data_IF_485615694262
#
_entry.id   IF_485615694262
#
_cell.length_a   1.000
_cell.length_b   1.000
_cell.length_c   1.000
_cell.angle_alpha   90.00
_cell.angle_beta   90.00
_cell.angle_gamma   90.00
#
_symmetry.space_group_name_H-M   'P 1'
#
loop_
_entity.id
_entity.type
_entity.pdbx_description
1 polymer ?
#
# COMPACT_ATOMS: atom_id res chain seq x y z
N UNK A 1 4.06 -14.95 32.70
CA UNK A 1 3.16 -14.53 31.97
C UNK A 1 3.58 -13.66 31.21
N UNK A 2 3.83 -14.73 29.99
CA UNK A 2 4.89 -14.04 28.46
C UNK A 2 3.84 -12.98 28.08
N UNK A 3 4.19 -11.57 28.14
CA UNK A 3 3.97 -10.05 27.34
C UNK A 3 4.90 -10.46 26.01
N UNK A 4 4.59 -11.63 25.21
CA UNK A 4 5.18 -11.85 23.56
C UNK A 4 4.27 -12.11 22.93
N UNK A 5 3.19 -10.94 22.68
CA UNK A 5 2.05 -10.47 21.36
C UNK A 5 2.40 -11.72 20.26
N UNK A 6 1.54 -11.72 19.06
CA UNK A 6 2.00 -11.85 17.87
C UNK A 6 3.32 -11.50 17.50
N UNK A 7 3.74 -12.29 15.77
CA UNK A 7 4.68 -10.90 15.42
C UNK A 7 3.63 -10.04 14.67
N UNK A 8 4.22 -8.78 14.68
CA UNK A 8 3.52 -7.41 14.66
C UNK A 8 4.58 -6.44 13.76
N UNK A 9 4.32 -6.65 12.34
CA UNK A 9 4.49 -5.08 11.79
C UNK A 9 3.25 -3.87 12.41
N UNK A 10 4.47 -3.01 12.23
CA UNK A 10 3.04 -1.58 12.69
C UNK A 10 4.27 -0.66 11.51
N UNK A 11 2.77 0.04 10.80
CA UNK A 11 2.94 1.36 10.05
C UNK A 11 2.75 2.64 10.90
N UNK A 12 3.23 3.41 10.77
CA UNK A 12 3.76 4.42 11.91
C UNK A 12 3.30 6.03 10.64
N UNK A 13 2.33 6.42 10.41
CA UNK A 13 2.40 7.99 9.70
C UNK A 13 3.13 9.13 10.29
N UNK A 14 3.51 10.05 10.13
CA UNK A 14 3.78 11.20 10.48
C UNK A 14 2.50 12.31 10.80
N UNK A 15 1.54 11.81 10.07
CA UNK A 15 0.17 12.63 9.89
C UNK A 15 -0.60 11.67 8.91
N UNK A 16 -1.92 11.87 9.21
CA UNK A 16 -2.99 10.85 8.32
C UNK A 16 -3.76 12.00 7.03
N UNK A 17 -3.13 12.76 6.65
CA UNK A 17 -4.11 14.12 6.29
C UNK A 17 -3.16 14.41 5.38
N UNK A 18 -3.33 14.08 4.05
CA UNK A 18 -2.42 14.79 3.14
C UNK A 18 -2.72 15.18 1.80
N UNK A 19 -2.19 15.98 0.99
CA UNK A 19 -2.60 16.66 -0.47
C UNK A 19 -2.00 16.10 -1.63
N UNK A 20 -2.67 15.34 -3.06
CA UNK A 20 -1.87 15.67 -3.84
C UNK A 20 -0.86 16.07 -4.41
N UNK A 21 0.30 15.06 -4.65
CA UNK A 21 1.67 15.23 -4.83
C UNK A 21 2.49 15.77 -3.47
N UNK A 22 2.01 15.33 -2.13
CA UNK A 22 2.89 15.62 -0.94
C UNK A 22 3.68 14.24 -1.18
N UNK A 23 4.50 14.10 0.41
CA UNK A 23 5.07 13.30 0.52
C UNK A 23 5.02 12.62 1.73
N UNK A 24 4.51 11.61 2.03
CA UNK A 24 3.72 10.85 3.16
C UNK A 24 5.14 10.17 3.87
N UNK A 25 5.84 10.45 4.83
CA UNK A 25 6.42 10.25 5.63
C UNK A 25 6.08 9.10 7.30
N UNK A 26 6.78 8.45 7.23
CA UNK A 26 6.76 7.36 7.89
C UNK A 26 7.23 6.40 8.37
N UNK A 27 7.46 4.93 9.22
CA UNK A 27 7.90 4.04 10.01
C UNK A 27 7.51 3.05 9.83
N UNK A 28 7.77 1.84 9.43
CA UNK A 28 7.66 0.63 9.35
C UNK A 28 8.40 -0.19 10.65
N UNK A 29 7.60 -0.03 12.03
CA UNK A 29 8.34 -0.96 12.98
C UNK A 29 8.16 -2.51 12.73
N UNK A 30 8.99 -3.18 12.82
CA UNK A 30 9.22 -4.83 12.48
C UNK A 30 9.53 -5.18 14.07
N UNK A 31 8.71 -6.01 14.40
CA UNK A 31 8.64 -7.04 15.95
C UNK A 31 8.45 -8.15 15.99
N UNK A 32 9.23 -9.23 15.46
CA UNK A 32 9.10 -10.37 15.26
C UNK A 32 9.54 -11.14 16.69
N UNK A 33 9.03 -12.22 17.07
CA UNK A 33 9.64 -12.92 17.98
C UNK A 33 10.81 -13.27 18.11
N UNK A 34 11.16 -13.84 16.82
CA UNK A 34 12.31 -14.86 16.39
C UNK A 34 12.52 -13.63 14.88
N UNK A 35 14.40 -13.81 14.73
CA UNK A 35 14.86 -13.49 13.24
C UNK A 35 14.04 -14.04 12.10
N UNK A 36 13.67 -13.25 11.04
CA UNK A 36 12.90 -14.03 9.80
C UNK A 36 13.30 -13.68 8.78
N UNK A 37 14.04 -14.57 7.75
CA UNK A 37 14.69 -14.26 6.82
C UNK A 37 13.68 -13.86 5.49
N UNK A 38 13.17 -12.12 4.95
CA UNK A 38 12.47 -11.68 4.74
C UNK A 38 12.78 -11.30 3.03
N UNK A 39 12.20 -11.81 2.31
CA UNK A 39 12.66 -11.52 0.55
C UNK A 39 12.10 -9.80 0.63
N UNK A 40 11.26 -9.51 1.00
CA UNK A 40 11.52 -8.24 0.61
C UNK A 40 9.99 -7.42 1.64
N UNK A 41 10.74 -6.03 1.98
CA UNK A 41 9.80 -5.58 2.21
C UNK A 41 9.18 -4.06 1.43
N UNK A 42 7.69 -3.88 1.06
CA UNK A 42 7.25 -3.24 0.48
C UNK A 42 6.10 -2.28 0.94
N UNK A 43 6.09 -1.29 0.71
CA UNK A 43 4.75 -0.38 1.25
C UNK A 43 4.02 0.17 -0.47
N UNK A 44 2.48 -0.30 0.07
CA UNK A 44 1.54 -0.08 -1.21
C UNK A 44 0.61 1.17 -0.78
N UNK A 45 0.50 1.99 -1.66
CA UNK A 45 -0.44 3.13 -2.33
C UNK A 45 -1.39 2.27 -2.36
N UNK A 46 -2.83 2.41 -1.67
CA UNK A 46 -3.82 1.43 -2.39
C UNK A 46 -4.98 2.39 -2.42
N UNK A 47 -5.56 2.41 -3.51
CA UNK A 47 -6.83 3.34 -3.49
C UNK A 47 -8.02 2.54 -4.19
N UNK A 48 -9.33 2.34 -2.82
CA UNK A 48 -9.95 1.86 -3.12
C UNK A 48 -11.73 2.10 -3.13
N UNK A 49 -12.26 1.71 -4.33
CA UNK A 49 -13.28 2.38 -4.02
C UNK A 49 -14.78 1.05 -4.13
N UNK A 50 -15.91 2.07 -4.08
CA UNK A 50 -17.01 1.29 -4.06
C UNK A 50 -17.88 1.06 -4.90
N UNK A 51 -17.55 0.23 -5.99
CA UNK A 51 -18.99 0.13 -7.18
C UNK A 51 -20.16 -0.61 -7.17
N UNK A 52 -21.04 0.10 -8.01
CA UNK A 52 -22.48 -0.70 -8.10
C UNK A 52 -22.37 -1.58 -8.76
N UNK A 53 -22.37 -2.77 -9.40
CA UNK A 53 -21.88 -3.64 -10.69
C UNK A 53 -23.97 -4.50 -10.00
N UNK A 54 -24.36 -4.05 -11.13
CA UNK A 54 -26.04 -4.21 -10.72
C UNK A 54 -26.77 -3.86 -9.22
N UNK A 55 -26.82 -4.87 -8.69
CA UNK A 55 -27.89 -5.04 -7.10
C UNK A 55 -26.51 -5.07 -5.97
N UNK A 56 -25.32 -5.39 -6.70
CA UNK A 56 -24.82 -5.51 -5.25
C UNK A 56 -23.21 -4.68 -5.00
N UNK A 57 -22.80 -4.53 -4.13
CA UNK A 57 -21.92 -3.76 -3.83
C UNK A 57 -20.19 -4.22 -3.97
N UNK A 58 -19.47 -3.98 -4.79
CA UNK A 58 -18.45 -4.28 -4.59
C UNK A 58 -17.06 -3.52 -4.51
N UNK A 59 -16.32 -3.94 -4.14
CA UNK A 59 -14.95 -2.96 -3.81
C UNK A 59 -14.27 -3.74 -4.93
N UNK A 60 -13.42 -2.30 -5.90
CA UNK A 60 -13.01 -2.11 -6.91
C UNK A 60 -11.76 -1.44 -6.54
N UNK A 61 -10.65 -1.94 -6.89
CA UNK A 61 -8.96 -1.51 -6.22
C UNK A 61 -9.47 -0.69 -7.63
N UNK A 62 -8.80 0.53 -7.41
CA UNK A 62 -8.94 1.64 -7.97
C UNK A 62 -6.87 1.92 -8.77
N UNK A 63 -6.30 2.13 -7.44
CA UNK A 63 -5.31 2.50 -7.80
C UNK A 63 -4.13 1.33 -6.65
N UNK A 64 -3.24 0.99 -7.42
CA UNK A 64 -2.10 -0.07 -6.70
C UNK A 64 -0.67 0.58 -7.21
N UNK A 65 0.00 1.51 -5.96
CA UNK A 65 1.22 1.22 -6.40
C UNK A 65 2.14 0.64 -5.21
N UNK A 66 3.31 0.00 -5.76
CA UNK A 66 4.05 -0.71 -4.89
C UNK A 66 5.67 0.01 -4.89
N UNK A 67 5.87 -0.16 -3.46
CA UNK A 67 7.28 0.57 -3.66
C UNK A 67 8.56 -0.50 -2.51
N UNK A 68 9.24 -0.78 -3.06
CA UNK A 68 10.05 -1.76 -2.10
C UNK A 68 11.01 -0.76 -1.49
N UNK A 69 11.09 -0.92 -0.29
CA UNK A 69 11.96 -0.21 0.99
C UNK A 69 12.71 -1.00 1.21
N UNK A 70 13.32 -1.98 1.65
CA UNK A 70 13.86 -2.66 2.11
C UNK A 70 13.93 -4.43 1.38
N UNK A 71 15.33 -5.43 1.04
CA UNK A 71 15.43 -5.82 0.28
C UNK A 71 15.39 -7.45 0.69
N UNK A 72 16.53 -8.36 0.30
CA UNK A 72 16.48 -9.82 0.92
C UNK A 72 17.48 -9.54 2.46
N UNK A 73 16.56 -9.87 3.37
CA UNK A 73 17.62 -9.99 5.04
C UNK A 73 16.96 -9.96 6.06
N UNK A 74 17.30 -10.54 6.99
CA UNK A 74 17.29 -10.88 8.01
C UNK A 74 16.45 -9.98 9.30
N UNK A 75 15.17 -9.91 9.24
CA UNK A 75 14.47 -8.78 10.36
C UNK A 75 13.90 -9.27 11.52
N UNK A 76 13.87 -8.71 12.45
CA UNK A 76 13.43 -9.24 14.28
C UNK A 76 13.10 -8.16 14.88
N UNK A 77 13.81 -7.09 15.06
CA UNK A 77 13.11 -5.73 15.46
C UNK A 77 14.01 -4.35 15.12
N UNK A 78 13.37 -4.08 13.90
CA UNK A 78 14.31 -3.06 13.07
C UNK A 78 12.65 -1.60 12.48
N UNK A 79 13.31 -0.19 13.34
CA UNK A 79 12.30 0.57 12.41
C UNK A 79 13.17 1.02 10.57
N UNK A 80 12.02 0.75 9.87
CA UNK A 80 12.56 1.49 8.60
C UNK A 80 11.47 2.80 8.19
N UNK A 81 12.22 3.87 8.67
CA UNK A 81 11.56 4.80 8.04
C UNK A 81 11.25 4.92 6.37
N UNK A 82 10.47 4.93 5.82
CA UNK A 82 10.40 5.58 4.39
C UNK A 82 9.86 6.67 3.85
N UNK A 83 9.69 7.34 2.98
CA UNK A 83 9.26 8.65 2.05
C UNK A 83 8.52 7.71 0.86
N UNK A 84 7.10 8.08 1.08
CA UNK A 84 6.26 7.57 -0.36
C UNK A 84 5.77 8.80 -0.99
N UNK A 85 6.12 9.54 -2.01
CA UNK A 85 5.96 10.53 -3.24
C UNK A 85 4.20 10.17 -3.30
N UNK A 86 3.14 10.91 -2.71
CA UNK A 86 1.84 11.08 -3.21
C UNK A 86 1.53 11.39 -4.92
N UNK A 87 1.43 11.38 -5.85
CA UNK A 87 1.24 11.46 -7.13
C UNK A 87 0.16 12.73 -7.24
N UNK A 88 0.43 13.76 -7.50
CA UNK A 88 -0.72 15.05 -7.29
C UNK A 88 -1.87 14.47 -8.52
N UNK A 89 -1.94 13.81 -9.21
CA UNK A 89 -2.63 13.70 -10.34
C UNK A 89 -3.98 12.32 -9.30
N UNK A 90 -3.13 11.80 -8.29
CA UNK A 90 -3.56 10.19 -7.48
C UNK A 90 -5.63 10.18 -7.09
N UNK A 91 -5.80 11.62 -7.68
CA UNK A 91 -7.38 11.81 -7.42
C UNK A 91 -8.05 11.35 -8.63
N UNK A 92 -7.22 11.73 -9.82
CA UNK A 92 -7.64 11.34 -10.95
C UNK A 92 -7.80 9.85 -11.54
N UNK A 93 -9.10 9.15 -11.78
CA UNK A 93 -8.95 7.85 -11.68
C UNK A 93 -8.35 7.80 -13.51
N UNK A 94 -8.05 8.76 -14.49
CA UNK A 94 -6.49 8.01 -15.58
C UNK A 94 -5.69 7.70 -15.19
N UNK A 95 -5.14 8.71 -13.96
CA UNK A 95 -3.56 8.33 -13.64
C UNK A 95 -3.64 7.05 -12.76
N UNK A 96 -4.37 6.94 -12.36
CA UNK A 96 -4.46 5.34 -11.25
C UNK A 96 -4.24 4.21 -12.37
N UNK A 97 -4.31 4.56 -14.05
CA UNK A 97 -3.75 3.80 -14.73
C UNK A 97 -2.86 3.68 -15.22
N UNK A 98 -2.21 5.09 -15.37
CA UNK A 98 -0.77 5.05 -16.13
C UNK A 98 0.10 4.40 -14.94
N UNK A 99 0.28 4.72 -13.51
CA UNK A 99 0.87 4.63 -12.31
C UNK A 99 1.38 2.93 -12.20
N UNK A 100 0.17 2.42 -12.58
CA UNK A 100 0.50 0.91 -12.83
C UNK A 100 1.34 0.85 -14.49
N UNK A 101 0.60 1.08 -15.22
CA UNK A 101 1.23 0.74 -16.65
C UNK A 101 2.93 1.19 -16.65
N UNK A 102 2.94 2.72 -16.11
CA UNK A 102 4.83 2.89 -15.98
C UNK A 102 5.52 1.95 -14.95
N UNK A 103 5.09 1.80 -13.60
CA UNK A 103 6.13 0.84 -12.81
C UNK A 103 5.62 -0.60 -13.07
N UNK A 104 5.18 -1.01 -13.93
CA UNK A 104 4.97 -2.39 -14.96
C UNK A 104 6.17 -3.12 -16.24
N UNK A 105 6.26 -1.40 -17.06
CA UNK A 105 6.90 -1.36 -18.00
C UNK A 105 8.88 -1.70 -17.07
N UNK A 106 9.48 -1.37 -16.50
CA UNK A 106 10.11 -1.44 -15.48
C UNK A 106 10.15 -2.25 -15.19
N UNK A 107 10.02 -3.34 -15.09
CA UNK A 107 10.02 -4.85 -14.42
C UNK A 107 8.84 -5.71 -15.29
N UNK A 108 9.09 -6.26 -16.34
CA UNK A 108 8.88 -7.59 -17.07
C UNK A 108 7.60 -8.17 -16.92
N UNK A 109 6.64 -7.91 -17.80
CA UNK A 109 5.76 -8.54 -17.91
C UNK A 109 4.80 -9.32 -17.82
N UNK A 110 4.36 -8.46 -16.58
CA UNK A 110 2.83 -9.09 -15.74
C UNK A 110 1.66 -8.37 -16.16
N UNK A 111 0.68 -9.45 -16.47
CA UNK A 111 -0.99 -9.18 -17.57
C UNK A 111 -1.24 -8.88 -16.42
N UNK A 112 -1.30 -7.37 -16.05
CA UNK A 112 -2.71 -6.41 -14.96
C UNK A 112 -3.78 -6.32 -15.61
N UNK A 113 -4.85 -6.89 -15.84
CA UNK A 113 -5.97 -7.25 -16.65
C UNK A 113 -6.31 -5.56 -16.59
N UNK A 114 -6.77 -4.75 -17.38
CA UNK A 114 -6.98 -3.43 -17.66
C UNK A 114 -8.47 -3.37 -17.26
N UNK A 115 -9.13 -2.97 -15.84
CA UNK A 115 -10.60 -2.64 -15.34
C UNK A 115 -10.70 -1.26 -16.19
N UNK A 116 -10.99 -1.34 -17.38
CA UNK A 116 -11.91 -0.77 -18.39
C UNK A 116 -13.41 -0.72 -17.92
N UNK A 117 -14.13 0.18 -17.03
CA UNK A 117 -15.34 0.73 -17.49
C UNK A 117 -15.61 1.53 -16.43
N UNK A 118 -16.58 2.56 -16.44
CA UNK A 118 -17.75 3.27 -16.24
C UNK A 118 -17.99 2.90 -14.99
N UNK A 119 -17.70 4.08 -13.55
CA UNK A 119 -18.90 4.64 -13.05
C UNK A 119 -18.50 5.97 -12.91
N UNK A 120 -18.84 6.91 -13.55
CA UNK A 120 -18.91 8.53 -12.91
C UNK A 120 -19.67 8.36 -11.86
N UNK A 121 -19.45 8.73 -10.69
CA UNK A 121 -20.15 8.86 -9.51
C UNK A 121 -19.22 9.02 -8.53
N UNK A 122 -18.98 10.49 -8.18
CA UNK A 122 -18.14 10.78 -6.73
C UNK A 122 -18.54 10.15 -5.45
N UNK A 123 -18.00 9.04 -5.50
CA UNK A 123 -17.85 8.22 -4.70
C UNK A 123 -16.62 8.23 -4.21
N UNK A 124 -16.33 8.69 -2.70
CA UNK A 124 -15.00 8.95 -1.82
C UNK A 124 -14.25 7.99 -2.19
N UNK A 125 -13.07 7.92 -2.86
CA UNK A 125 -12.19 6.77 -2.52
C UNK A 125 -11.19 6.39 -1.47
N UNK A 126 -11.05 5.47 -0.87
CA UNK A 126 -10.55 5.03 0.49
C UNK A 126 -9.19 5.08 0.04
N UNK A 127 -8.14 5.73 0.22
CA UNK A 127 -7.08 5.53 0.39
C UNK A 127 -5.96 4.96 1.83
N UNK A 128 -5.31 4.01 1.09
CA UNK A 128 -4.66 2.88 2.54
C UNK A 128 -3.27 2.69 2.39
N UNK A 129 -2.52 2.97 2.89
CA UNK A 129 -1.06 2.47 3.09
C UNK A 129 -1.15 0.88 3.53
N UNK A 130 -0.15 0.06 2.61
CA UNK A 130 0.24 -1.21 3.17
C UNK A 130 1.37 -1.35 3.03
N UNK A 131 1.88 -1.70 4.54
CA UNK A 131 3.06 -2.47 4.51
C UNK A 131 3.24 -4.05 4.21
N UNK A 132 4.18 -4.36 3.91
CA UNK A 132 3.84 -6.09 3.22
C UNK A 132 5.36 -6.66 3.92
N UNK A 133 5.65 -7.25 4.17
CA UNK A 133 6.87 -8.14 4.72
C UNK A 133 6.57 -9.92 4.13
N UNK A 134 7.40 -10.04 3.11
CA UNK A 134 7.21 -11.53 2.10
C UNK A 134 8.62 -12.63 2.95
N UNK A 135 7.47 -13.43 4.14
CA UNK A 135 8.62 -14.08 4.32
C UNK A 135 8.59 -15.67 3.74
N UNK A 136 8.91 -16.28 3.43
CA UNK A 136 9.49 -17.82 2.55
C UNK A 136 9.20 -18.38 4.26
N UNK A 137 8.44 -19.77 3.67
CA UNK A 137 8.02 -20.35 4.50
C UNK A 137 7.16 -20.05 6.42
N UNK A 138 7.14 -18.96 6.21
CA UNK A 138 6.33 -18.60 7.33
C UNK A 138 5.21 -17.61 6.97
N UNK A 139 4.06 -16.98 7.65
CA UNK A 139 2.93 -16.03 7.62
C UNK A 139 3.42 -14.94 7.13
N UNK A 140 3.34 -14.59 5.80
CA UNK A 140 3.25 -13.31 5.51
C UNK A 140 2.77 -11.79 6.81
N UNK A 141 3.44 -10.84 6.86
CA UNK A 141 3.07 -10.02 7.76
C UNK A 141 2.61 -8.93 7.05
N UNK A 142 1.46 -8.25 6.95
CA UNK A 142 0.79 -7.26 6.64
C UNK A 142 0.25 -6.09 7.98
N UNK A 143 0.69 -5.38 7.45
CA UNK A 143 -0.03 -3.69 8.24
C UNK A 143 -0.60 -2.74 7.12
N UNK A 144 -1.83 -2.20 7.21
CA UNK A 144 -2.22 -1.36 6.64
C UNK A 144 -2.41 0.07 7.57
N UNK A 145 -2.70 1.09 6.86
CA UNK A 145 -3.11 2.31 8.01
C UNK A 145 -3.87 3.29 6.48
N UNK A 146 -5.01 3.16 7.20
CA UNK A 146 -5.85 4.45 5.96
C UNK A 146 -5.04 5.63 6.35
N UNK A 147 -5.45 6.73 5.46
CA UNK A 147 -5.03 7.78 5.06
C UNK A 147 -6.56 8.84 4.31
N UNK A 148 -6.47 10.21 4.81
CA UNK A 148 -7.23 11.06 3.85
C UNK A 148 -6.48 12.28 3.23
N UNK A 149 -7.48 12.03 1.82
CA UNK A 149 -6.59 12.87 0.99
C UNK A 149 -7.40 14.19 0.90
N UNK A 150 -7.21 15.10 1.11
CA UNK A 150 -8.08 16.27 0.55
C UNK A 150 -7.46 17.03 -0.41
N UNK A 151 -9.02 17.58 -1.63
CA UNK A 151 -8.47 18.54 -2.26
C UNK A 151 -8.17 19.73 -1.93
N UNK A 152 -7.18 20.54 -2.61
CA UNK A 152 -6.61 21.31 -1.92
C UNK A 152 -7.44 22.80 -2.79
#
# INVERSE_FOLDING_TARGET
>A
MGLFGPPKITLMLEKYNFTPGETAKGTVSINLKKPAYARKLKVSLIGVRKVRRGNKWQWQKVYDFDMPIAGEKDYQKEQIPFELKIPPDILDPRTSQQVIQDSLEDKLGVAGTLLSSVAVGTRKTEWKIKAQLDIPKKLDVKASQDIQLYEQ
#
